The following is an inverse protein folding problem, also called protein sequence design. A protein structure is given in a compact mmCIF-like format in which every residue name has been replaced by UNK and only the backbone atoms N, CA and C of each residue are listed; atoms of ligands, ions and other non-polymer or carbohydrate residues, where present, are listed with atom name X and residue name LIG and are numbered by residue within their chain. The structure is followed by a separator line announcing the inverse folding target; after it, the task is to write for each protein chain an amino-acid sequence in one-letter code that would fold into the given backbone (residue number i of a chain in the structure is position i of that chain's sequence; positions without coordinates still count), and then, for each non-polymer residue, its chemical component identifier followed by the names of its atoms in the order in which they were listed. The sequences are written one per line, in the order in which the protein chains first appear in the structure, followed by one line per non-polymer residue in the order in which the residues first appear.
data_IF_560490823106
#
_entry.id   IF_560490823106
#
_cell.length_a   1.000
_cell.length_b   1.000
_cell.length_c   1.000
_cell.angle_alpha   90.00
_cell.angle_beta   90.00
_cell.angle_gamma   90.00
#
_symmetry.space_group_name_H-M   'P 1'
#
loop_
_entity.id
_entity.type
_entity.pdbx_description
1 polymer ?
#
# COMPACT_ATOMS: atom_id res chain seq x y z
N UNK A 1 -9.46 -36.40 3.30
CA UNK A 1 -8.17 -34.86 3.25
C UNK A 1 -9.03 -34.12 4.21
N UNK A 2 -7.98 -34.06 5.56
CA UNK A 2 -8.16 -32.83 6.36
C UNK A 2 -8.66 -31.93 6.27
N UNK A 3 -9.98 -30.92 7.13
CA UNK A 3 -9.76 -29.73 6.43
C UNK A 3 -9.05 -28.49 7.16
N UNK A 4 -7.71 -29.08 7.88
CA UNK A 4 -6.37 -28.30 8.07
C UNK A 4 -5.61 -27.83 6.72
N UNK A 5 -5.82 -29.20 5.87
CA UNK A 5 -5.40 -29.47 4.23
C UNK A 5 -5.18 -28.36 3.57
N UNK A 6 -6.58 -28.75 3.41
CA UNK A 6 -7.90 -27.17 2.56
C UNK A 6 -7.80 -25.85 2.58
N UNK A 7 -7.72 -25.34 3.86
CA UNK A 7 -7.84 -24.06 4.24
C UNK A 7 -6.33 -23.38 4.10
N UNK A 8 -5.24 -24.24 4.48
CA UNK A 8 -4.02 -24.03 3.98
C UNK A 8 -3.65 -23.85 2.57
N UNK A 9 -3.94 -24.78 1.89
CA UNK A 9 -3.93 -24.72 0.35
C UNK A 9 -4.90 -23.14 -0.28
N UNK A 10 -6.12 -23.28 -0.01
CA UNK A 10 -7.13 -21.92 -0.26
C UNK A 10 -6.26 -20.39 0.13
N UNK A 11 -5.72 -20.56 1.33
CA UNK A 11 -5.22 -19.17 1.86
C UNK A 11 -3.77 -18.64 1.31
N UNK A 12 -3.11 -20.07 0.42
CA UNK A 12 -1.71 -19.71 -0.31
C UNK A 12 -2.74 -19.65 -2.07
N UNK A 13 -3.45 -19.69 -2.91
CA UNK A 13 -3.83 -19.56 -3.85
C UNK A 13 -4.76 -18.13 -4.12
N UNK A 14 -5.31 -17.97 -2.94
CA UNK A 14 -6.17 -16.68 -2.91
C UNK A 14 -5.11 -15.22 -3.07
N UNK A 15 -4.42 -14.91 -2.54
CA UNK A 15 -3.87 -13.55 -2.98
C UNK A 15 -3.03 -13.90 -4.18
N UNK A 16 -2.79 -14.84 -4.79
CA UNK A 16 -2.46 -14.90 -6.15
C UNK A 16 -3.56 -14.55 -7.14
N UNK A 17 -4.93 -15.05 -6.61
CA UNK A 17 -6.19 -14.47 -7.54
C UNK A 17 -6.31 -13.31 -7.18
N UNK A 18 -6.26 -12.98 -6.18
CA UNK A 18 -7.09 -11.51 -6.05
C UNK A 18 -5.96 -10.27 -6.49
N UNK A 19 -4.31 -10.21 -6.23
CA UNK A 19 -3.45 -9.61 -6.92
C UNK A 19 -3.52 -9.39 -8.65
N UNK A 20 -3.25 -10.74 -9.52
CA UNK A 20 -4.26 -10.97 -10.78
C UNK A 20 -5.85 -10.07 -11.31
N UNK A 21 -6.34 -10.68 -10.43
CA UNK A 21 -7.56 -9.27 -10.59
C UNK A 21 -7.23 -7.90 -10.03
N UNK A 22 -6.78 -7.50 -9.16
CA UNK A 22 -5.71 -6.03 -9.04
C UNK A 22 -5.31 -5.60 -10.18
N UNK A 23 -4.29 -6.66 -10.47
CA UNK A 23 -3.50 -5.89 -12.20
C UNK A 23 -4.14 -5.64 -13.12
N UNK A 24 -5.10 -6.56 -13.36
CA UNK A 24 -6.04 -6.68 -14.55
C UNK A 24 -6.97 -5.13 -14.45
N UNK A 25 -7.74 -5.22 -13.33
CA UNK A 25 -8.52 -4.09 -12.97
C UNK A 25 -7.78 -2.55 -13.12
N UNK A 26 -6.50 -3.07 -13.00
CA UNK A 26 -5.61 -1.45 -12.98
C UNK A 26 -5.52 -1.12 -14.55
N UNK A 27 -5.22 -2.12 -15.40
CA UNK A 27 -4.62 -1.97 -16.58
C UNK A 27 -5.98 -1.34 -17.55
N UNK A 28 -7.37 -2.43 -17.08
CA UNK A 28 -8.26 -1.65 -17.45
C UNK A 28 -8.91 -0.30 -17.64
N UNK A 29 -8.07 -0.01 -16.33
CA UNK A 29 -8.16 1.59 -15.69
C UNK A 29 -7.78 2.24 -16.29
N UNK A 30 -6.66 1.96 -16.74
CA UNK A 30 -5.17 3.12 -17.36
C UNK A 30 -4.59 3.57 -15.78
N UNK A 31 -4.84 3.13 -14.61
CA UNK A 31 -4.35 3.25 -13.59
C UNK A 31 -2.71 2.97 -13.41
N UNK A 32 -1.77 2.35 -14.44
CA UNK A 32 -0.39 2.18 -14.18
C UNK A 32 0.22 3.60 -14.37
N UNK A 33 -0.57 4.83 -14.93
CA UNK A 33 -0.07 6.05 -15.14
C UNK A 33 0.08 6.85 -14.18
N UNK A 34 -0.96 6.76 -12.98
CA UNK A 34 -1.51 7.18 -12.57
C UNK A 34 -0.54 6.53 -10.69
N UNK A 35 -0.50 5.75 -10.28
CA UNK A 35 0.15 4.44 -9.64
C UNK A 35 0.58 3.54 -10.56
N UNK A 36 2.27 4.11 -10.87
CA UNK A 36 2.98 3.15 -11.46
C UNK A 36 3.85 2.15 -10.41
N UNK A 37 4.01 2.73 -9.27
CA UNK A 37 4.43 1.77 -8.18
C UNK A 37 3.85 1.02 -7.45
N UNK A 38 2.52 1.49 -7.64
CA UNK A 38 1.34 0.42 -6.60
C UNK A 38 0.97 -0.99 -7.87
N UNK A 39 1.14 -0.39 -9.11
CA UNK A 39 1.46 -1.59 -10.05
C UNK A 39 2.61 -2.23 -9.86
N UNK A 40 3.77 -1.63 -10.17
CA UNK A 40 4.68 -2.23 -9.95
C UNK A 40 5.00 -3.58 -8.66
N UNK A 41 4.28 -2.99 -7.61
CA UNK A 41 4.50 -4.06 -6.68
C UNK A 41 3.33 -5.23 -6.24
N UNK A 42 2.00 -4.74 -6.99
CA UNK A 42 1.28 -5.66 -7.22
C UNK A 42 1.54 -7.01 -8.46
N UNK A 43 2.53 -6.57 -9.71
CA UNK A 43 3.32 -7.64 -10.60
C UNK A 43 3.99 -8.26 -10.14
N UNK A 44 4.95 -7.59 -9.19
CA UNK A 44 6.02 -8.18 -8.39
C UNK A 44 5.92 -9.09 -7.34
N UNK A 45 4.36 -8.74 -6.83
CA UNK A 45 4.02 -10.07 -5.89
C UNK A 45 3.17 -11.17 -6.69
N UNK A 46 2.98 -11.15 -7.79
CA UNK A 46 2.78 -11.91 -8.66
C UNK A 46 3.70 -12.72 -9.07
N UNK A 47 4.84 -12.05 -9.91
CA UNK A 47 5.95 -12.78 -9.91
C UNK A 47 6.65 -13.68 -8.87
N UNK A 48 6.96 -12.57 -7.61
CA UNK A 48 7.39 -14.03 -6.35
C UNK A 48 6.58 -15.02 -6.02
N UNK A 49 4.89 -14.82 -6.27
CA UNK A 49 4.43 -16.13 -5.72
C UNK A 49 4.20 -17.17 -7.06
N UNK A 50 4.41 -16.80 -7.88
CA UNK A 50 5.12 -17.76 -8.91
C UNK A 50 6.08 -18.69 -9.37
N UNK A 51 6.89 -17.46 -8.80
CA UNK A 51 8.67 -17.97 -8.59
C UNK A 51 8.57 -19.07 -7.13
N UNK A 52 7.85 -19.05 -6.48
CA UNK A 52 8.45 -19.35 -5.24
C UNK A 52 7.51 -21.01 -5.32
N UNK A 53 6.50 -21.21 -6.32
CA UNK A 53 5.82 -22.19 -6.76
C UNK A 53 6.60 -22.91 -7.21
N UNK A 54 7.48 -22.68 -7.76
CA UNK A 54 8.56 -23.58 -8.92
C UNK A 54 9.73 -24.02 -8.01
N UNK A 55 10.23 -23.42 -7.24
CA UNK A 55 11.12 -23.45 -6.28
C UNK A 55 11.00 -24.55 -5.07
N UNK A 56 12.25 -25.65 -4.92
CA UNK A 56 11.82 -27.06 -4.54
C UNK A 56 12.16 -26.52 -2.55
N UNK A 57 11.03 -26.91 -1.82
CA UNK A 57 10.95 -26.45 -0.49
C UNK A 57 12.41 -26.99 0.08
N UNK A 58 13.02 -26.47 1.25
CA UNK A 58 14.26 -27.02 1.74
C UNK A 58 15.13 -26.26 0.67
N UNK A 59 15.58 -26.26 0.11
CA UNK A 59 16.79 -25.70 -0.45
C UNK A 59 17.09 -24.28 -0.21
N UNK A 60 18.68 -23.87 -0.24
CA UNK A 60 18.93 -22.55 0.20
C UNK A 60 18.70 -21.24 -0.52
N UNK A 61 18.60 -21.42 -1.66
CA UNK A 61 17.77 -20.90 -2.52
C UNK A 61 16.64 -20.22 -2.08
N UNK A 62 15.39 -21.18 -2.11
CA UNK A 62 13.97 -21.10 -1.64
C UNK A 62 14.41 -19.79 -0.18
N UNK A 63 14.83 -20.32 0.70
CA UNK A 63 15.10 -19.45 1.39
C UNK A 63 15.35 -17.79 1.03
N UNK A 64 16.79 -17.69 0.62
CA UNK A 64 17.22 -16.21 -0.16
C UNK A 64 16.36 -15.95 -1.12
N UNK A 65 15.27 -16.52 -1.79
CA UNK A 65 14.40 -15.78 -2.62
C UNK A 65 13.43 -15.25 -1.67
N UNK A 66 12.69 -16.41 -0.96
CA UNK A 66 11.76 -15.95 -0.09
C UNK A 66 12.05 -14.40 0.55
N UNK A 67 13.12 -14.79 1.20
CA UNK A 67 13.36 -13.61 2.35
C UNK A 67 14.21 -12.19 1.47
N UNK A 68 14.77 -12.43 0.59
CA UNK A 68 14.93 -11.32 -0.43
C UNK A 68 13.77 -10.66 -1.05
N UNK A 69 12.75 -11.31 -1.70
CA UNK A 69 11.69 -11.07 -2.40
C UNK A 69 10.94 -10.30 -1.08
N UNK A 70 10.83 -10.50 0.23
CA UNK A 70 9.75 -10.02 1.17
C UNK A 70 10.20 -9.10 1.55
N UNK A 71 11.90 -8.64 1.96
CA UNK A 71 12.30 -7.30 2.13
C UNK A 71 11.73 -6.25 0.72
N UNK A 72 12.17 -6.62 -0.29
CA UNK A 72 11.54 -5.82 -1.68
C UNK A 72 10.47 -5.56 -1.65
N UNK A 73 9.47 -6.56 -1.23
CA UNK A 73 8.06 -6.09 -1.52
C UNK A 73 7.86 -5.40 0.09
N UNK A 74 8.34 -4.54 1.14
CA UNK A 74 8.69 -4.26 1.97
C UNK A 74 8.82 -2.44 1.83
N UNK A 75 9.82 -2.85 1.11
CA UNK A 75 10.65 -1.43 0.55
C UNK A 75 9.42 -1.11 -0.42
N UNK A 76 8.99 -1.62 -1.49
CA UNK A 76 8.01 -1.20 -2.61
C UNK A 76 6.66 -0.67 -1.26
N UNK A 77 6.23 -1.99 -1.10
CA UNK A 77 5.12 -1.67 0.21
C UNK A 77 5.53 -0.08 0.65
N UNK A 78 6.60 0.73 1.12
CA UNK A 78 6.72 2.14 1.24
C UNK A 78 6.36 3.05 0.45
N UNK A 79 7.44 2.36 -0.77
CA UNK A 79 7.68 3.30 -2.00
C UNK A 79 6.17 3.64 -2.11
N UNK A 80 5.02 2.69 -2.31
CA UNK A 80 3.91 3.07 -2.50
C UNK A 80 3.19 4.32 -1.97
N UNK A 81 3.20 3.87 -0.37
CA UNK A 81 2.82 4.86 0.64
C UNK A 81 3.07 6.57 0.03
N UNK A 82 4.81 6.89 -0.26
CA UNK A 82 4.80 8.11 -1.08
C UNK A 82 4.34 8.55 -2.52
N UNK A 83 4.17 7.41 -3.12
CA UNK A 83 3.24 7.62 -4.37
C UNK A 83 2.14 8.29 -3.82
N UNK A 84 1.00 7.58 -3.15
CA UNK A 84 0.19 7.99 -3.02
C UNK A 84 -0.29 9.45 -2.04
N UNK A 85 0.82 9.63 -1.56
CA UNK A 85 0.85 11.02 -0.62
C UNK A 85 1.70 12.13 -2.09
N UNK A 86 2.24 11.63 -2.91
CA UNK A 86 2.41 12.66 -3.98
C UNK A 86 1.22 13.07 -4.85
N UNK A 87 0.69 11.69 -5.37
CA UNK A 87 -1.05 11.95 -5.80
C UNK A 87 -1.90 12.55 -5.09
N UNK A 88 -2.42 12.64 -3.69
CA UNK A 88 -3.01 13.28 -2.64
C UNK A 88 -2.82 14.54 -2.49
N UNK A 89 -1.52 14.72 -2.30
CA UNK A 89 -0.87 16.62 -2.05
C UNK A 89 -0.89 17.63 -3.52
N UNK A 90 -1.98 18.53 -3.10
CA UNK A 90 -2.20 19.74 -4.84
C UNK A 90 -0.70 20.06 -4.88
N UNK A 91 -0.29 20.38 -6.01
CA UNK A 91 0.60 20.58 -6.53
C UNK A 91 1.50 22.21 -6.01
N UNK A 92 1.37 22.41 -5.12
CA UNK A 92 1.92 23.32 -4.43
C UNK A 92 2.99 23.15 -3.72
N UNK A 93 3.83 24.68 -4.00
CA UNK A 93 5.29 24.02 -3.38
C UNK A 93 5.29 24.49 -2.07
N UNK A 94 4.68 24.82 -1.11
CA UNK A 94 4.61 24.51 0.26
C UNK A 94 4.83 23.36 0.74
N UNK A 95 3.63 22.49 -0.12
CA UNK A 95 3.24 20.95 0.29
C UNK A 95 4.20 20.21 -0.18
N UNK A 96 4.57 20.47 -1.24
CA UNK A 96 5.86 19.54 -1.93
C UNK A 96 6.81 19.47 -0.58
N UNK A 97 7.41 20.77 0.06
CA UNK A 97 8.25 20.74 0.92
C UNK A 97 8.27 19.72 2.04
N UNK A 98 6.41 19.87 2.00
CA UNK A 98 5.92 18.80 3.27
C UNK A 98 6.13 17.14 2.83
N UNK A 99 6.18 17.64 1.77
CA UNK A 99 6.24 15.72 0.94
C UNK A 99 7.51 15.29 0.85
N UNK A 100 8.45 16.15 0.52
CA UNK A 100 9.97 15.85 0.76
C UNK A 100 10.73 15.66 1.70
N UNK A 101 9.98 16.63 2.70
CA UNK A 101 10.20 16.18 4.44
C UNK A 101 9.88 15.40 4.83
N UNK A 102 9.20 14.56 4.85
CA UNK A 102 8.13 13.02 5.02
C UNK A 102 8.95 12.51 4.03
N UNK A 103 9.41 12.39 2.97
CA UNK A 103 10.64 11.05 2.14
C UNK A 103 11.94 11.29 3.35
N UNK A 104 12.27 12.53 3.26
CA UNK A 104 13.76 12.49 3.46
C UNK A 104 13.32 11.73 5.21
N UNK A 105 12.70 12.45 6.12
CA UNK A 105 12.95 11.80 7.67
C UNK A 105 12.14 9.91 7.49
N UNK A 106 11.03 9.77 6.57
CA UNK A 106 11.04 8.23 6.15
C UNK A 106 12.49 7.36 5.94
N UNK A 107 12.85 8.21 5.08
CA UNK A 107 14.50 7.45 4.33
C UNK A 107 15.20 7.34 5.63
N UNK A 108 15.70 8.47 6.23
CA UNK A 108 16.33 8.53 7.58
C UNK A 108 16.07 7.46 8.57
N UNK A 109 14.98 7.63 8.56
CA UNK A 109 14.08 6.59 9.90
C UNK A 109 14.72 5.39 9.45
N UNK A 110 14.19 4.38 8.02
CA UNK A 110 14.35 3.41 7.48
C UNK A 110 15.94 2.73 7.58
N UNK A 111 16.82 4.19 6.76
CA UNK A 111 18.59 4.01 7.06
C UNK A 111 19.00 3.87 8.93
N UNK A 112 18.56 4.55 9.67
CA UNK A 112 18.61 4.58 11.03
C UNK A 112 18.01 3.63 11.46
N UNK A 113 17.35 2.87 11.31
CA UNK A 113 16.59 1.20 11.57
C UNK A 113 18.34 0.91 11.16
N UNK A 114 18.36 0.47 9.60
CA UNK A 114 19.00 -0.56 9.01
C UNK A 114 20.47 -0.44 9.56
N UNK A 115 20.67 0.69 10.09
CA UNK A 115 22.19 1.12 10.80
C UNK A 115 22.14 0.48 12.18
N UNK A 116 20.84 0.42 13.01
CA UNK A 116 20.78 0.12 14.41
C UNK A 116 20.97 -1.62 14.60
N UNK A 117 20.36 -2.11 13.04
CA UNK A 117 20.73 -3.47 12.78
C UNK A 117 22.22 -3.92 12.55
N UNK A 118 22.61 -3.40 11.56
CA UNK A 118 24.03 -4.06 11.79
C UNK A 118 24.79 -3.14 12.90
N UNK A 119 24.81 -2.56 13.74
CA UNK A 119 25.26 -2.53 15.01
C UNK A 119 25.04 -3.20 16.19
N UNK A 120 23.89 -3.99 16.02
CA UNK A 120 22.99 -4.61 17.37
C UNK A 120 23.86 -6.48 17.01
N UNK A 121 24.84 -6.43 18.20
CA UNK A 121 25.36 -7.85 17.89
C UNK A 121 24.15 -8.72 19.12
N UNK A 122 23.16 -9.07 18.20
CA UNK A 122 22.10 -10.46 18.76
C UNK A 122 22.50 -11.38 18.10
N UNK A 123 23.09 -12.19 18.98
CA UNK A 123 23.79 -13.57 18.67
C UNK A 123 23.34 -14.67 19.86
N UNK A 124 21.67 -15.24 19.55
CA UNK A 124 21.63 -16.37 19.72
C UNK A 124 21.49 -17.33 19.33
N UNK A 125 22.24 -17.71 19.06
CA UNK A 125 22.43 -19.63 17.95
C UNK A 125 21.72 -19.66 16.60
N UNK A 126 20.71 -18.96 16.51
CA UNK A 126 19.89 -18.82 15.14
C UNK A 126 21.00 -18.31 13.97
N UNK A 127 20.97 -18.10 12.66
CA UNK A 127 21.70 -18.04 11.48
C UNK A 127 21.25 -16.78 11.82
N UNK A 128 22.46 -15.63 11.90
CA UNK A 128 22.27 -14.44 12.46
C UNK A 128 21.79 -13.01 11.32
N UNK A 129 22.02 -13.95 10.04
CA UNK A 129 21.54 -13.41 8.73
C UNK A 129 19.49 -13.22 9.01
N UNK A 130 19.44 -14.26 9.63
CA UNK A 130 17.74 -14.00 9.81
C UNK A 130 17.39 -13.34 10.56
N UNK A 131 17.65 -13.33 11.82
CA UNK A 131 17.15 -12.02 12.76
C UNK A 131 17.49 -10.83 12.39
N UNK A 132 18.80 -10.29 11.56
CA UNK A 132 18.68 -9.25 11.31
C UNK A 132 17.55 -8.54 10.07
N UNK A 133 17.14 -9.60 9.45
CA UNK A 133 16.10 -9.49 8.57
C UNK A 133 14.79 -9.22 9.15
N UNK A 134 14.25 -9.96 10.16
CA UNK A 134 13.27 -9.90 10.89
C UNK A 134 12.88 -8.85 11.43
N UNK A 135 14.30 -8.34 11.86
CA UNK A 135 14.18 -6.95 12.59
C UNK A 135 13.93 -6.04 11.77
N UNK A 136 14.68 -5.98 10.35
CA UNK A 136 14.61 -4.78 9.29
C UNK A 136 12.92 -4.79 9.04
N UNK A 137 12.91 -6.01 8.76
CA UNK A 137 10.55 -6.04 8.53
C UNK A 137 10.14 -5.48 9.33
N UNK A 138 10.10 -5.81 10.91
CA UNK A 138 9.76 -5.17 11.68
C UNK A 138 9.67 -3.40 11.82
N UNK A 139 10.83 -2.88 11.75
CA UNK A 139 11.19 -1.27 12.17
C UNK A 139 10.65 -0.72 10.36
N UNK A 140 10.59 -1.58 9.44
CA UNK A 140 9.44 -0.73 8.43
C UNK A 140 8.56 -0.78 8.18
N UNK A 141 7.59 -1.74 8.88
CA UNK A 141 6.19 -1.94 9.62
C UNK A 141 6.05 -1.14 10.12
N UNK A 142 6.93 -0.05 11.15
CA UNK A 142 6.45 0.44 12.25
C UNK A 142 6.72 1.60 11.55
N UNK A 143 7.63 2.04 10.53
CA UNK A 143 7.71 3.12 9.72
C UNK A 143 6.41 3.44 8.80
N UNK A 144 5.95 2.54 8.45
CA UNK A 144 4.49 1.74 7.52
C UNK A 144 3.50 2.44 8.13
N UNK A 145 3.63 2.21 9.58
CA UNK A 145 2.14 2.39 10.47
C UNK A 145 2.64 3.95 10.69
N UNK A 146 3.30 4.60 11.09
CA UNK A 146 3.42 5.64 11.91
C UNK A 146 3.57 6.68 10.58
N UNK A 147 3.93 6.49 8.75
CA UNK A 147 3.51 6.98 8.18
C UNK A 147 2.43 7.09 7.29
N UNK A 148 1.53 6.32 7.90
CA UNK A 148 0.05 6.13 7.33
C UNK A 148 -0.73 7.24 8.65
N UNK A 149 -0.66 7.17 9.64
CA UNK A 149 -1.73 7.99 10.45
C UNK A 149 -1.04 9.69 10.88
N UNK A 150 0.13 9.71 9.98
CA UNK A 150 0.64 11.30 8.84
C UNK A 150 -0.20 11.27 8.00
N UNK A 151 -0.36 10.27 7.33
CA UNK A 151 -1.22 10.63 5.67
C UNK A 151 -2.64 10.75 6.32
N UNK A 152 -3.44 9.93 6.94
CA UNK A 152 -4.46 10.33 7.43
C UNK A 152 -4.77 11.17 8.08
N UNK A 153 -3.91 11.99 8.81
CA UNK A 153 -4.29 12.83 9.72
C UNK A 153 -4.03 14.34 8.96
N UNK A 154 -3.42 14.29 7.80
CA UNK A 154 -3.15 14.76 6.60
C UNK A 154 -4.53 15.13 5.67
N UNK A 155 -5.17 13.94 5.13
CA UNK A 155 -5.94 13.87 4.50
C UNK A 155 -7.15 14.35 5.33
N UNK A 156 -7.48 14.30 6.65
CA UNK A 156 -8.55 14.50 7.48
C UNK A 156 -8.58 16.11 8.05
N UNK A 157 -7.01 16.96 7.84
CA UNK A 157 -6.85 18.33 7.93
C UNK A 157 -7.40 19.23 6.62
N UNK A 158 -6.98 18.27 5.72
CA UNK A 158 -6.64 18.63 4.06
C UNK A 158 -8.85 18.41 3.46
N UNK A 159 -9.57 18.04 4.51
CA UNK A 159 -10.76 18.35 3.55
C UNK A 159 -10.99 16.64 2.50
N UNK A 160 -9.72 15.98 2.20
CA UNK A 160 -10.03 15.64 1.13
C UNK A 160 -11.04 14.11 1.06
N UNK A 161 -11.72 14.12 0.15
CA UNK A 161 -12.64 12.54 -0.10
C UNK A 161 -12.21 11.34 0.15
N UNK A 162 -12.95 10.82 0.87
CA UNK A 162 -12.54 9.21 1.29
C UNK A 162 -12.88 8.21 0.40
N UNK A 163 -13.33 8.64 -1.04
CA UNK A 163 -13.71 7.59 -2.21
C UNK A 163 -13.05 7.42 -2.87
N UNK A 164 -11.68 7.62 -3.48
CA UNK A 164 -10.46 7.75 -3.79
C UNK A 164 -9.95 6.13 -4.02
N UNK A 165 -9.69 5.84 -5.16
CA UNK A 165 -8.64 4.03 -4.74
C UNK A 165 -7.47 4.17 -4.41
N UNK A 166 -6.81 5.51 -4.08
CA UNK A 166 -5.49 5.93 -2.94
C UNK A 166 -5.89 5.55 -1.98
N UNK A 167 -7.39 5.80 -1.22
CA UNK A 167 -7.29 5.69 0.47
C UNK A 167 -7.39 4.33 0.53
N UNK A 168 -7.82 3.66 -0.51
CA UNK A 168 -8.20 2.17 -0.54
C UNK A 168 -6.20 1.66 0.01
N UNK A 169 -5.81 1.94 -1.23
CA UNK A 169 -4.60 1.73 -1.23
C UNK A 169 -3.37 1.92 -0.03
N UNK A 170 -3.67 2.79 0.68
CA UNK A 170 -3.02 3.04 2.18
C UNK A 170 -3.84 2.18 3.04
N UNK A 171 -5.24 2.30 3.08
CA UNK A 171 -5.55 1.68 4.27
C UNK A 171 -5.30 -0.04 4.22
N UNK A 172 -5.26 -0.25 2.94
CA UNK A 172 -4.91 -1.52 2.89
C UNK A 172 -3.30 -2.24 3.32
N UNK A 173 -2.18 -1.60 2.96
CA UNK A 173 -0.79 -1.36 3.89
C UNK A 173 -1.02 -0.80 5.66
N UNK A 174 -1.82 -0.05 5.52
CA UNK A 174 -1.94 0.53 6.98
C UNK A 174 -2.24 -0.58 8.06
N UNK A 175 -3.49 -1.14 7.41
CA UNK A 175 -4.05 -2.75 8.41
C UNK A 175 -3.22 -3.76 8.46
N UNK A 176 -2.43 -3.84 7.16
CA UNK A 176 -1.70 -5.14 6.79
C UNK A 176 -0.46 -4.87 7.86
N UNK A 177 0.28 -3.58 7.95
CA UNK A 177 1.69 -3.42 8.62
C UNK A 177 0.63 -3.21 9.90
N UNK A 178 -0.17 -2.87 10.77
CA UNK A 178 -0.22 -2.74 12.24
C UNK A 178 -0.55 -4.14 12.59
N UNK A 179 -1.24 -5.36 11.60
CA UNK A 179 -1.60 -6.50 12.58
C UNK A 179 -0.16 -7.27 12.22
N UNK A 180 0.85 -7.04 11.11
CA UNK A 180 1.88 -7.91 11.17
C UNK A 180 2.88 -7.41 12.02
N UNK A 181 3.04 -5.94 12.73
CA UNK A 181 3.69 -5.52 13.68
C UNK A 181 3.10 -5.69 15.03
N UNK A 182 1.96 -5.90 15.14
CA UNK A 182 1.53 -6.35 16.31
C UNK A 182 1.39 -8.01 16.46
N UNK A 183 1.36 -8.59 15.64
CA UNK A 183 2.29 -10.05 15.40
C UNK A 183 3.27 -10.33 16.03
N UNK A 184 4.40 -9.43 15.59
CA UNK A 184 5.86 -9.22 15.89
C UNK A 184 5.95 -8.92 17.65
N UNK A 185 5.52 -7.93 18.42
CA UNK A 185 5.05 -7.50 19.59
C UNK A 185 4.43 -8.87 20.12
N UNK A 186 3.74 -9.45 20.13
CA UNK A 186 3.14 -10.25 20.70
C UNK A 186 4.20 -11.39 20.76
N UNK A 187 4.36 -11.98 19.91
CA UNK A 187 5.83 -12.98 19.79
C UNK A 187 7.13 -12.35 20.95
N UNK A 188 7.39 -10.84 20.98
CA UNK A 188 8.44 -10.76 20.92
C UNK A 188 8.59 -10.59 22.65
N UNK A 189 7.16 -10.72 23.19
CA UNK A 189 7.03 -9.75 24.39
C UNK A 189 6.19 -10.95 24.84
N UNK A 190 5.38 -12.19 24.98
CA UNK A 190 4.23 -12.42 25.40
C UNK A 190 4.45 -14.22 25.28
N UNK A 191 5.27 -14.41 24.04
CA UNK A 191 5.39 -15.75 23.97
C UNK A 191 4.55 -16.56 23.68
N UNK A 192 3.07 -15.78 23.47
CA UNK A 192 1.69 -16.39 22.97
C UNK A 192 1.06 -17.13 21.52
N UNK A 193 2.05 -16.51 20.85
CA UNK A 193 2.15 -16.63 19.07
C UNK A 193 3.47 -17.55 18.87
N UNK A 194 2.55 -19.08 18.40
CA UNK A 194 3.39 -19.67 17.90
C UNK A 194 3.79 -19.66 16.46
N UNK A 195 4.91 -20.20 15.62
CA UNK A 195 5.08 -19.57 14.45
C UNK A 195 3.76 -19.68 13.65
N UNK A 196 3.58 -20.77 13.54
CA UNK A 196 2.74 -21.62 12.69
C UNK A 196 1.60 -20.01 12.56
N UNK A 197 0.88 -20.20 13.44
CA UNK A 197 0.29 -18.80 14.10
C UNK A 197 0.04 -17.64 13.37
N UNK A 198 1.26 -17.18 14.02
CA UNK A 198 2.41 -15.80 12.93
C UNK A 198 1.89 -15.85 11.99
N UNK A 199 2.50 -16.81 10.58
CA UNK A 199 2.46 -17.08 9.35
C UNK A 199 1.04 -17.30 8.85
N UNK A 200 -0.19 -17.87 9.54
CA UNK A 200 -1.65 -17.43 9.20
C UNK A 200 -2.26 -16.14 8.98
N UNK A 201 -1.46 -15.76 10.35
CA UNK A 201 -2.23 -14.70 10.76
C UNK A 201 -1.79 -13.24 9.76
N UNK A 202 -0.45 -13.43 9.45
CA UNK A 202 0.69 -12.57 8.43
C UNK A 202 -0.47 -12.81 6.91
N UNK A 203 -0.75 -13.46 6.46
CA UNK A 203 -1.11 -14.44 4.99
C UNK A 203 -2.76 -13.94 5.32
N UNK A 204 -3.70 -14.03 6.56
CA UNK A 204 -4.58 -13.60 6.52
C UNK A 204 -4.50 -11.58 6.49
N UNK A 205 -3.96 -10.89 7.15
CA UNK A 205 -3.72 -9.90 6.96
C UNK A 205 -3.44 -9.30 5.62
N UNK A 206 -2.86 -9.85 4.75
CA UNK A 206 -2.17 -9.55 3.43
C UNK A 206 -4.31 -10.21 2.60
N UNK A 207 -4.44 -11.14 2.94
CA UNK A 207 -5.52 -11.32 1.94
C UNK A 207 -6.57 -10.30 2.22
N UNK A 208 -6.78 -9.57 3.77
CA UNK A 208 -7.48 -8.88 4.02
C UNK A 208 -7.04 -7.33 3.18
N UNK A 209 -5.89 -7.06 3.18
CA UNK A 209 -5.39 -5.66 2.28
C UNK A 209 -5.52 -5.94 0.78
N UNK A 210 -5.46 -6.97 0.53
CA UNK A 210 -5.61 -7.48 -1.07
C UNK A 210 -7.25 -7.28 -1.09
N UNK A 211 -8.14 -7.61 -0.46
CA UNK A 211 -9.39 -7.69 -0.75
C UNK A 211 -9.71 -6.17 -0.66
N UNK A 212 -9.58 -5.44 0.37
CA UNK A 212 -10.16 -3.96 0.29
C UNK A 212 -9.14 -3.51 -1.09
N UNK A 213 -8.17 -3.56 -1.69
CA UNK A 213 -7.65 -3.07 -3.00
C UNK A 213 -8.33 -4.04 -4.30
N UNK A 214 -8.59 -5.27 -4.21
CA UNK A 214 -9.99 -5.20 -5.09
C UNK A 214 -10.75 -4.43 -5.08
N UNK A 215 -11.22 -4.46 -3.97
CA UNK A 215 -12.86 -3.60 -3.64
C UNK A 215 -12.88 -2.58 -4.29
N UNK A 216 -11.83 -1.39 -3.87
CA UNK A 216 -11.59 -0.49 -4.51
C UNK A 216 -11.25 -0.11 -5.92
N UNK A 217 -10.39 -1.13 -6.37
CA UNK A 217 -9.91 -0.93 -8.10
C UNK A 217 -11.36 -1.69 -8.96
N UNK A 218 -11.73 -2.54 -8.72
CA UNK A 218 -12.98 -3.09 -8.87
C UNK A 218 -14.47 -2.34 -9.21
N UNK A 219 -14.27 -2.07 -8.00
CA UNK A 219 -15.75 -1.13 -8.00
C UNK A 219 -15.97 -0.07 -9.12
N UNK A 220 -16.94 0.02 -10.04
CA UNK A 220 -17.15 1.09 -11.33
C UNK A 220 -17.16 2.37 -10.49
N UNK A 221 -15.69 3.00 -11.04
CA UNK A 221 -16.04 4.39 -10.35
C UNK A 221 -17.45 4.89 -11.01
N UNK A 222 -18.24 5.25 -9.85
CA UNK A 222 -19.68 6.22 -9.81
C UNK A 222 -18.83 7.75 -10.37
N UNK A 223 -18.57 7.79 -12.03
CA UNK A 223 -18.57 9.50 -12.00
C UNK A 223 -20.03 9.48 -12.03
N UNK A 224 -20.18 10.89 -11.27
CA UNK A 224 -21.33 11.56 -11.65
C UNK A 224 -21.15 11.63 -13.12
N UNK A 225 -21.92 10.57 -13.68
CA UNK A 225 -22.73 10.59 -14.83
C UNK A 225 -23.11 12.22 -14.63
N UNK A 226 -22.95 13.06 -15.40
CA UNK A 226 -23.22 14.40 -14.86
C UNK A 226 -24.32 14.24 -16.42
N UNK A 227 -25.47 13.64 -15.84
CA UNK A 227 -26.22 12.62 -17.16
C UNK A 227 -27.40 13.66 -17.39
N UNK A 228 -27.37 14.94 -17.01
CA UNK A 228 -28.12 15.91 -17.63
C UNK A 228 -26.64 16.75 -16.70
N UNK A 229 -25.73 17.70 -17.95
CA UNK A 229 -25.95 18.76 -17.96
C UNK A 229 -27.11 19.65 -17.91
N UNK A 230 -27.45 20.49 -16.97
CA UNK A 230 -29.13 21.30 -17.25
C UNK A 230 -28.23 21.66 -18.56
N UNK A 231 -29.45 21.77 -20.11
CA UNK A 231 -29.49 22.54 -21.24
C UNK A 231 -29.27 23.98 -20.52
N UNK A 232 -27.99 24.03 -19.64
CA UNK A 232 -27.61 25.46 -19.45
C UNK A 232 -27.71 26.32 -21.50
N UNK A 233 -28.45 26.47 -21.80
CA UNK A 233 -28.95 27.18 -22.95
C UNK A 233 -27.73 28.05 -22.77
N UNK A 234 -26.57 27.95 -23.21
CA UNK A 234 -25.19 28.43 -23.73
C UNK A 234 -25.71 29.96 -24.28
N UNK A 235 -26.70 30.06 -25.40
CA UNK A 235 -27.35 31.55 -25.33
C UNK A 235 -27.49 32.35 -24.70
N UNK A 236 -28.00 32.21 -23.20
CA UNK A 236 -28.88 32.49 -22.13
C UNK A 236 -27.63 32.47 -21.33
N UNK A 237 -26.80 31.88 -21.18
CA UNK A 237 -25.36 32.40 -20.34
C UNK A 237 -24.92 33.40 -21.28
N UNK A 238 -24.59 33.18 -22.57
CA UNK A 238 -23.79 34.23 -23.16
C UNK A 238 -24.75 35.51 -23.61
N UNK A 239 -25.95 35.63 -23.38
CA UNK A 239 -26.68 37.04 -23.70
C UNK A 239 -26.69 37.53 -21.78
N UNK A 240 -26.79 37.03 -20.72
CA UNK A 240 -26.48 37.14 -19.62
C UNK A 240 -25.03 37.83 -19.31
N UNK A 241 -23.99 37.29 -19.95
CA UNK A 241 -23.04 37.77 -19.30
C UNK A 241 -22.56 39.24 -20.86
N UNK A 242 -23.31 39.22 -22.04
CA UNK A 242 -23.12 40.08 -22.60
C UNK A 242 -24.20 41.08 -22.26
N UNK A 243 -24.69 41.22 -21.24
CA UNK A 243 -25.74 41.96 -20.45
C UNK A 243 -25.07 42.69 -19.95
N UNK A 244 -24.56 42.13 -18.54
CA UNK A 244 -23.49 42.52 -17.95
C UNK A 244 -22.34 43.19 -18.49
N UNK A 245 -21.91 43.07 -19.78
CA UNK A 245 -20.37 43.68 -19.96
C UNK A 245 -21.37 44.96 -20.47
N UNK A 246 -22.36 45.11 -20.76
CA UNK A 246 -22.63 45.93 -21.58
C UNK A 246 -23.49 47.18 -20.42
N UNK A 247 -23.64 46.44 -19.22
CA UNK A 247 -23.89 47.27 -18.45
C UNK A 247 -22.52 47.70 -17.73
N UNK A 248 -21.20 47.41 -17.83
CA UNK A 248 -20.26 47.83 -16.95
C UNK A 248 -19.64 49.02 -18.18
N UNK A 249 -19.97 48.75 -19.29
CA UNK A 249 -19.21 49.95 -20.42
C UNK A 249 -20.48 50.80 -20.23
N UNK A 250 -21.01 51.23 -19.78
CA UNK A 250 -22.37 52.30 -19.81
C UNK A 250 -21.65 53.10 -18.44
N UNK A 251 -20.84 53.10 -17.64
CA UNK A 251 -20.16 54.01 -16.71
C UNK A 251 -18.98 54.17 -16.82
#
# INVERSE_FOLDING_TARGET
MSFPYLVAKTFWVLPLILQVAIALGMLKRKMPTIFPIFFGYTTFIIFKELALMFLPYGHRLHALTYWGCEALAVVLGLAVIFEILGTVLPPSPSLRFVLNSVCIFGAIAAITALLMLIMTKGGTGADPIFEYIILAERSVRFLQVVLLIVVIALMSRLGLTWRDVSVGIIAGFGIYSAVVLAGFEFRAHLHVVSDANLVLLNSAAYNLAAMIWAFYILRPRRGTLVEHLPQANLGEWNNAVREYVHQWYRH
#
